data_IF_569852362235
#
_entry.id   IF_569852362235
#
_cell.length_a   1.000
_cell.length_b   1.000
_cell.length_c   1.000
_cell.angle_alpha   90.00
_cell.angle_beta   90.00
_cell.angle_gamma   90.00
#
_symmetry.space_group_name_H-M   'P 1'
#
loop_
_entity.id
_entity.type
_entity.pdbx_description
1 polymer ?
#
# COMPACT_ATOMS: atom_id res chain seq x y z
N UNK A 1 3.46 -10.27 21.95
CA UNK A 1 3.91 -10.91 20.84
C UNK A 1 3.57 -10.40 19.83
N UNK A 2 3.84 -10.77 18.28
CA UNK A 2 3.43 -9.99 17.01
C UNK A 2 2.11 -11.60 16.51
N UNK A 3 1.52 -10.64 16.11
CA UNK A 3 0.42 -12.31 15.56
C UNK A 3 0.14 -11.65 13.81
N UNK A 4 0.46 -12.54 13.09
CA UNK A 4 0.50 -12.41 11.65
C UNK A 4 -0.42 -13.36 11.11
N UNK A 5 -1.16 -12.54 10.36
CA UNK A 5 -2.30 -13.14 9.73
C UNK A 5 -1.82 -13.42 8.18
N UNK A 6 -1.74 -15.00 8.25
CA UNK A 6 -1.31 -15.58 6.69
C UNK A 6 -2.67 -16.05 5.76
N UNK A 7 -2.54 -15.68 4.33
CA UNK A 7 -3.78 -15.83 4.19
C UNK A 7 -3.45 -16.56 2.52
N UNK A 8 -4.48 -17.95 2.37
CA UNK A 8 -4.28 -18.60 1.07
C UNK A 8 -5.58 -19.50 0.48
N UNK A 9 -5.94 -19.73 -0.25
CA UNK A 9 -6.81 -20.47 -0.50
C UNK A 9 -6.15 -21.63 -0.82
N UNK A 10 -5.08 -22.12 -0.95
CA UNK A 10 -4.36 -23.72 -0.82
C UNK A 10 -3.97 -23.88 0.92
N UNK A 11 -4.89 -24.83 0.98
CA UNK A 11 -5.26 -25.47 2.29
C UNK A 11 -3.96 -26.45 2.54
N UNK A 12 -3.18 -27.01 1.21
CA UNK A 12 -2.42 -27.74 1.61
C UNK A 12 -0.74 -27.09 1.68
N UNK A 13 -0.68 -25.60 1.35
CA UNK A 13 -0.06 -24.62 1.29
C UNK A 13 0.07 -23.97 3.06
N UNK A 14 -0.74 -23.60 3.30
CA UNK A 14 -1.18 -23.03 4.68
C UNK A 14 -0.92 -24.56 5.59
N UNK A 15 -0.74 -25.58 5.66
CA UNK A 15 -0.43 -26.75 6.38
C UNK A 15 1.30 -26.67 6.40
N UNK A 16 1.56 -26.29 5.10
CA UNK A 16 3.06 -26.85 4.77
C UNK A 16 3.54 -25.27 5.71
N UNK A 17 3.18 -24.47 5.61
CA UNK A 17 3.60 -22.83 6.72
C UNK A 17 3.30 -23.12 7.76
N UNK A 18 2.66 -23.55 8.35
CA UNK A 18 2.27 -23.79 9.91
C UNK A 18 3.09 -24.54 10.56
N UNK A 19 3.90 -25.66 9.91
CA UNK A 19 4.65 -26.84 10.11
C UNK A 19 5.82 -25.96 10.15
N UNK A 20 6.38 -24.91 9.09
CA UNK A 20 8.03 -24.27 8.84
C UNK A 20 7.71 -23.32 9.75
N UNK A 21 6.90 -22.44 10.29
CA UNK A 21 6.66 -21.19 10.75
C UNK A 21 6.89 -21.91 12.15
N UNK A 22 6.96 -22.88 12.69
CA UNK A 22 6.71 -23.24 14.04
C UNK A 22 7.89 -23.01 15.21
N UNK A 23 9.35 -23.16 14.11
CA UNK A 23 10.25 -22.86 14.79
C UNK A 23 10.94 -21.04 15.05
N UNK A 24 9.78 -20.47 14.61
CA UNK A 24 9.88 -19.06 14.56
C UNK A 24 8.65 -18.89 16.11
N UNK A 25 7.83 -19.26 16.58
CA UNK A 25 6.63 -19.36 17.51
C UNK A 25 7.40 -18.79 19.03
N UNK A 26 8.88 -18.82 18.56
CA UNK A 26 9.66 -17.68 20.16
C UNK A 26 9.39 -16.00 19.59
N UNK A 27 9.72 -15.95 18.45
CA UNK A 27 9.36 -14.29 17.81
C UNK A 27 8.02 -13.93 17.36
N UNK A 28 6.97 -14.58 16.42
CA UNK A 28 5.90 -14.29 16.58
C UNK A 28 4.67 -15.40 16.29
N UNK A 29 3.20 -14.78 16.71
CA UNK A 29 2.45 -16.01 16.49
C UNK A 29 1.62 -15.88 15.00
N UNK A 30 1.45 -17.10 14.08
CA UNK A 30 1.09 -17.38 13.03
C UNK A 30 -0.26 -17.90 13.45
N UNK A 31 -1.00 -17.39 12.65
CA UNK A 31 -2.55 -17.32 12.72
C UNK A 31 -2.94 -17.42 10.80
N UNK A 32 -3.75 -18.53 10.53
CA UNK A 32 -3.64 -18.56 8.83
C UNK A 32 -5.50 -18.35 8.79
N UNK A 33 -5.80 -18.15 7.50
CA UNK A 33 -7.22 -18.32 6.88
C UNK A 33 -7.22 -18.67 5.58
N UNK A 34 -8.09 -19.69 5.20
CA UNK A 34 -8.52 -19.52 3.72
C UNK A 34 -9.31 -18.85 3.02
N UNK A 35 -8.98 -17.86 3.15
CA UNK A 35 -9.27 -16.57 2.08
C UNK A 35 -10.26 -15.61 2.68
N UNK A 36 -10.13 -14.25 2.28
CA UNK A 36 -10.76 -12.79 2.93
C UNK A 36 -11.70 -13.01 3.76
N UNK A 37 -12.76 -13.61 3.57
CA UNK A 37 -13.80 -13.93 4.60
C UNK A 37 -13.49 -14.31 5.66
N UNK A 38 -12.58 -15.50 5.94
CA UNK A 38 -11.88 -15.52 7.51
C UNK A 38 -11.19 -14.86 7.90
N UNK A 39 -10.10 -13.88 6.78
CA UNK A 39 -9.04 -13.36 7.22
C UNK A 39 -9.57 -12.03 7.66
N UNK A 40 -10.77 -11.40 7.59
CA UNK A 40 -11.38 -10.43 7.60
C UNK A 40 -12.40 -10.92 8.88
N UNK A 41 -12.81 -12.04 9.41
CA UNK A 41 -13.08 -12.01 10.81
C UNK A 41 -12.50 -12.25 11.65
N UNK A 42 -11.25 -12.56 11.42
CA UNK A 42 -10.08 -12.46 12.38
C UNK A 42 -9.05 -11.47 12.87
N UNK A 43 -9.08 -10.52 11.72
CA UNK A 43 -8.82 -8.85 11.75
C UNK A 43 -9.79 -8.56 12.97
N UNK A 44 -11.21 -8.49 12.86
CA UNK A 44 -11.69 -8.17 14.05
C UNK A 44 -12.14 -8.85 15.36
N UNK A 45 -11.42 -9.63 15.78
CA UNK A 45 -10.97 -10.64 16.29
C UNK A 45 -9.74 -10.67 17.57
N UNK A 46 -8.85 -10.33 16.72
CA UNK A 46 -7.23 -10.46 16.73
C UNK A 46 -6.67 -9.40 16.43
N UNK A 47 -5.63 -8.39 17.45
CA UNK A 47 -5.14 -7.43 17.20
C UNK A 47 -3.76 -8.02 16.47
N UNK A 48 -4.06 -7.87 14.92
CA UNK A 48 -2.74 -8.57 14.09
C UNK A 48 -1.86 -7.16 13.74
N UNK A 49 -0.73 -8.06 13.38
CA UNK A 49 -0.05 -6.79 13.59
C UNK A 49 0.86 -6.41 12.42
N UNK A 50 0.89 -8.06 11.05
CA UNK A 50 1.11 -7.66 9.89
C UNK A 50 0.14 -8.80 9.12
N UNK A 51 -0.22 -8.38 7.92
CA UNK A 51 -1.37 -9.34 7.17
C UNK A 51 0.01 -9.84 5.77
N UNK A 52 -0.24 -10.88 5.72
CA UNK A 52 0.32 -11.91 4.81
C UNK A 52 -0.51 -12.44 3.45
N UNK A 53 -0.79 -12.39 2.34
CA UNK A 53 -1.50 -12.49 1.56
C UNK A 53 -1.41 -12.90 0.21
N UNK A 54 -1.56 -14.03 -0.52
CA UNK A 54 -2.17 -14.59 -1.87
C UNK A 54 -2.93 -13.58 -2.62
N UNK A 55 -2.37 -12.38 -3.86
CA UNK A 55 -3.05 -11.94 -4.51
C UNK A 55 -4.04 -13.14 -5.39
N UNK A 56 -3.43 -14.36 -5.49
CA UNK A 56 -4.32 -15.45 -7.07
C UNK A 56 -5.14 -16.37 -6.17
N UNK A 57 -5.99 -15.62 -5.42
CA UNK A 57 -7.38 -16.46 -4.82
C UNK A 57 -8.70 -16.85 -5.89
N UNK A 58 -9.18 -17.82 -5.62
CA UNK A 58 -10.44 -18.20 -7.19
C UNK A 58 -11.60 -17.89 -6.35
N UNK A 59 -11.96 -17.53 -5.28
CA UNK A 59 -13.29 -17.00 -4.26
C UNK A 59 -13.19 -15.49 -4.00
N UNK A 60 -12.22 -15.38 -3.44
CA UNK A 60 -12.24 -14.04 -2.57
C UNK A 60 -10.69 -13.27 -2.81
N UNK A 61 -11.06 -12.49 -3.71
CA UNK A 61 -9.82 -11.70 -3.89
C UNK A 61 -8.85 -11.31 -3.29
N UNK A 62 -7.54 -11.38 -3.47
CA UNK A 62 -6.44 -10.86 -2.44
C UNK A 62 -6.75 -9.22 -2.76
N UNK A 63 -6.83 -8.97 -3.74
CA UNK A 63 -6.66 -7.05 -3.96
C UNK A 63 -8.10 -6.90 -3.15
N UNK A 64 -9.23 -7.34 -3.17
CA UNK A 64 -10.24 -7.25 -2.28
C UNK A 64 -9.67 -6.85 -0.85
N UNK A 65 -9.19 -8.11 -0.65
CA UNK A 65 -8.82 -7.76 0.92
C UNK A 65 -7.81 -6.84 1.85
N UNK A 66 -6.89 -6.36 0.23
CA UNK A 66 -5.89 -5.11 0.37
C UNK A 66 -6.76 -4.21 0.23
N UNK A 67 -7.82 -3.92 -0.45
CA UNK A 67 -8.93 -2.72 -0.54
C UNK A 67 -9.49 -2.25 0.60
N UNK A 68 -9.20 -3.77 1.59
CA UNK A 68 -10.18 -3.59 3.06
C UNK A 68 -9.38 -2.96 3.76
N UNK A 69 -8.32 -3.74 3.76
CA UNK A 69 -6.98 -3.32 4.89
C UNK A 69 -6.66 -1.85 4.94
N UNK A 70 -6.60 -0.96 3.56
CA UNK A 70 -6.03 0.38 3.25
C UNK A 70 -7.43 0.90 3.67
N UNK A 71 -8.81 0.61 3.80
CA UNK A 71 -9.86 1.33 4.24
C UNK A 71 -9.76 1.06 5.72
N UNK A 72 -9.21 0.50 6.49
CA UNK A 72 -9.47 -0.02 7.64
C UNK A 72 -8.55 -0.24 8.89
N UNK A 73 -7.59 -0.63 7.92
CA UNK A 73 -6.06 -0.99 8.78
C UNK A 73 -5.15 -0.54 8.23
N UNK A 74 -5.25 0.83 7.94
CA UNK A 74 -3.78 1.64 6.90
C UNK A 74 -2.49 1.36 7.60
N UNK A 75 -2.17 1.29 8.76
CA UNK A 75 -1.42 1.05 9.38
C UNK A 75 -0.88 -0.67 9.91
N UNK A 76 -1.81 -1.49 9.30
CA UNK A 76 -1.43 -2.96 9.33
C UNK A 76 -0.49 -3.16 8.24
N UNK A 77 1.01 -3.07 8.14
CA UNK A 77 1.60 -3.51 7.09
C UNK A 77 0.89 -4.74 6.43
N UNK A 78 0.99 -4.79 5.26
CA UNK A 78 0.76 -5.91 3.83
C UNK A 78 1.84 -6.48 3.12
N UNK A 79 2.28 -7.65 3.80
CA UNK A 79 2.85 -8.38 2.58
C UNK A 79 2.20 -9.46 1.77
N UNK A 80 2.32 -9.24 0.08
CA UNK A 80 1.99 -9.89 -0.90
C UNK A 80 2.62 -11.07 -1.18
N UNK A 81 2.01 -11.73 -1.13
CA UNK A 81 2.57 -13.52 -1.90
C UNK A 81 2.22 -13.39 -3.29
N UNK A 82 3.35 -13.57 -4.44
CA UNK A 82 3.13 -13.55 -5.87
C UNK A 82 3.72 -14.42 -6.43
N UNK A 83 3.35 -15.33 -7.43
CA UNK A 83 3.70 -16.11 -8.43
C UNK A 83 4.43 -15.30 -9.60
N UNK A 84 4.37 -14.32 -9.69
CA UNK A 84 5.23 -13.16 -10.97
C UNK A 84 5.82 -12.36 -10.52
N UNK A 85 7.23 -12.56 -10.82
CA UNK A 85 8.43 -12.17 -10.91
C UNK A 85 8.69 -11.02 -11.82
N UNK A 86 8.08 -9.82 -11.75
CA UNK A 86 8.29 -8.77 -12.03
C UNK A 86 9.66 -8.37 -11.52
N UNK A 87 11.24 -7.63 -11.54
CA UNK A 87 12.44 -7.12 -11.19
C UNK A 87 11.84 -5.55 -10.49
N UNK A 88 10.67 -4.98 -11.02
CA UNK A 88 10.39 -3.74 -11.13
C UNK A 88 9.59 -3.61 -9.58
N UNK A 89 8.99 -4.09 -8.66
CA UNK A 89 8.73 -4.53 -7.75
C UNK A 89 9.23 -5.12 -6.45
N UNK A 90 10.36 -5.47 -6.60
CA UNK A 90 11.05 -5.94 -5.60
C UNK A 90 11.84 -5.42 -4.61
N UNK A 91 12.09 -4.23 -5.64
CA UNK A 91 13.39 -3.32 -4.71
C UNK A 91 12.60 -1.73 -4.51
N UNK A 92 11.48 -0.97 -4.59
CA UNK A 92 11.47 0.27 -4.21
C UNK A 92 10.26 0.57 -3.77
N UNK A 93 10.15 0.03 -2.32
CA UNK A 93 9.39 0.57 -1.52
C UNK A 93 9.51 1.75 -0.61
N UNK A 94 8.97 2.83 -0.51
CA UNK A 94 10.17 4.21 -0.03
C UNK A 94 9.86 3.67 1.53
N UNK A 95 10.67 4.67 2.07
CA UNK A 95 11.00 3.73 3.90
C UNK A 95 9.40 4.35 4.48
N UNK A 96 8.62 4.72 3.89
CA UNK A 96 7.03 5.58 4.25
C UNK A 96 6.11 4.12 4.25
N UNK A 97 6.26 3.50 3.40
CA UNK A 97 5.19 2.05 2.91
C UNK A 97 5.17 1.18 3.76
N UNK A 98 3.76 0.65 3.87
CA UNK A 98 3.43 -0.55 4.73
C UNK A 98 3.37 -1.72 3.94
N UNK A 99 4.21 -1.68 2.58
CA UNK A 99 3.43 -2.55 1.65
C UNK A 99 5.31 -3.06 1.74
N UNK A 100 4.90 -4.51 1.46
CA UNK A 100 6.16 -5.30 1.07
C UNK A 100 5.52 -6.92 0.01
N UNK A 101 6.30 -7.14 -0.76
CA UNK A 101 6.18 -8.42 -2.14
C UNK A 101 7.32 -9.79 -1.55
N UNK A 102 6.59 -10.58 -1.61
CA UNK A 102 7.70 -11.61 -1.61
C UNK A 102 7.37 -12.90 -2.69
N UNK A 103 8.03 -13.31 -3.39
CA UNK A 103 8.03 -14.24 -4.42
C UNK A 103 7.82 -15.53 -4.76
N UNK A 104 7.13 -16.01 -4.90
CA UNK A 104 7.04 -17.72 -5.10
C UNK A 104 7.95 -18.26 -6.36
N UNK A 105 8.36 -19.39 -6.22
CA UNK A 105 8.88 -20.19 -4.79
C UNK A 105 9.19 -19.17 -4.27
N UNK A 106 9.19 -19.09 -2.33
CA UNK A 106 10.36 -19.22 -1.29
C UNK A 106 10.04 -19.94 -0.41
N UNK A 107 11.24 -19.96 0.66
CA UNK A 107 11.58 -20.88 1.95
C UNK A 107 11.17 -20.39 3.20
N UNK A 108 10.66 -21.42 4.00
CA UNK A 108 10.29 -20.49 5.08
C UNK A 108 11.23 -19.68 5.88
N UNK A 109 12.41 -19.45 5.67
CA UNK A 109 13.65 -18.55 6.16
C UNK A 109 13.01 -17.32 5.48
N UNK A 110 13.19 -17.20 4.52
CA UNK A 110 12.93 -16.13 3.67
C UNK A 110 11.54 -15.35 3.81
N UNK A 111 10.26 -16.52 3.97
CA UNK A 111 8.93 -15.58 4.34
C UNK A 111 9.37 -14.99 5.78
N UNK A 112 9.53 -15.51 7.20
CA UNK A 112 10.08 -14.90 8.24
C UNK A 112 11.20 -13.89 7.95
N UNK A 113 11.58 -13.45 7.33
CA UNK A 113 12.78 -12.32 7.42
C UNK A 113 11.80 -11.80 6.48
N UNK A 114 11.27 -11.41 5.96
CA UNK A 114 10.49 -10.41 5.28
C UNK A 114 9.13 -10.03 6.58
N UNK A 115 8.24 -11.21 7.06
CA UNK A 115 8.02 -10.33 8.16
C UNK A 115 8.80 -9.78 9.52
N UNK A 116 9.83 -10.46 9.57
CA UNK A 116 10.42 -9.69 10.92
C UNK A 116 10.75 -8.11 10.75
N UNK A 117 11.24 -8.02 9.17
CA UNK A 117 11.55 -6.74 8.56
C UNK A 117 10.49 -6.25 8.09
N UNK A 118 9.33 -6.30 8.20
CA UNK A 118 7.48 -5.62 7.96
C UNK A 118 7.26 -5.38 10.01
N UNK A 119 7.53 -6.14 10.75
CA UNK A 119 7.21 -5.59 11.79
C UNK A 119 8.08 -4.73 12.51
N UNK A 120 9.43 -4.64 11.95
CA UNK A 120 10.44 -3.90 12.83
C UNK A 120 10.23 -1.95 12.01
N UNK A 121 9.82 -2.24 10.28
CA UNK A 121 9.32 -0.85 9.96
C UNK A 121 8.27 -0.59 10.62
N UNK A 122 7.42 -1.44 10.54
CA UNK A 122 5.73 -1.03 11.54
C UNK A 122 6.33 0.07 12.58
N UNK A 123 6.69 -0.38 13.72
CA UNK A 123 7.51 0.17 15.08
C UNK A 123 8.16 1.18 14.95
N UNK A 124 9.12 1.29 13.73
CA UNK A 124 9.42 2.87 13.17
C UNK A 124 8.25 3.98 12.77
N UNK A 125 7.42 2.86 12.24
CA UNK A 125 6.43 4.14 11.27
C UNK A 125 5.66 4.58 12.20
N UNK A 126 4.90 3.78 13.49
CA UNK A 126 4.30 4.17 14.72
C UNK A 126 4.90 4.94 15.11
N UNK A 127 6.20 5.19 15.25
CA UNK A 127 6.99 6.72 16.05
C UNK A 127 6.86 7.62 15.41
N UNK A 128 6.53 7.51 14.07
CA UNK A 128 6.87 8.42 13.09
C UNK A 128 5.51 9.19 12.55
N UNK A 129 4.33 8.39 13.04
CA UNK A 129 3.04 9.16 13.08
C UNK A 129 2.29 9.21 11.98
N UNK A 130 3.08 9.37 10.72
CA UNK A 130 2.47 9.66 9.37
C UNK A 130 2.74 8.58 8.43
N UNK A 131 1.79 7.53 8.50
CA UNK A 131 1.94 5.96 7.64
C UNK A 131 0.93 6.09 6.73
N UNK A 132 1.63 6.34 5.26
CA UNK A 132 0.94 6.50 4.11
C UNK A 132 0.39 4.39 3.87
N UNK A 133 -0.68 4.41 3.74
CA UNK A 133 -1.22 3.42 3.29
C UNK A 133 -0.48 2.73 1.61
N UNK A 134 -0.86 1.96 0.91
CA UNK A 134 -1.06 1.52 0.04
C UNK A 134 -1.48 2.88 -1.08
N UNK A 135 -0.45 3.00 -1.98
CA UNK A 135 -0.11 4.04 -2.98
C UNK A 135 -1.32 3.79 -4.12
N UNK A 136 -1.44 4.62 -4.53
CA UNK A 136 -2.24 4.13 -6.43
C UNK A 136 -1.63 3.64 -7.18
N UNK A 137 -0.30 4.00 -7.10
CA UNK A 137 0.63 3.19 -8.11
C UNK A 137 1.11 1.74 -7.85
N UNK A 138 0.79 1.52 -6.75
CA UNK A 138 1.03 0.25 -6.49
C UNK A 138 -0.15 -0.69 -6.77
N UNK A 139 -1.43 -0.05 -6.37
CA UNK A 139 -2.72 -1.00 -6.31
C UNK A 139 -3.05 -1.14 -7.67
N UNK A 140 -2.63 -0.17 -8.64
CA UNK A 140 -2.82 -0.36 -10.21
C UNK A 140 -2.16 -0.97 -10.89
N UNK A 141 -0.33 -1.23 -10.21
CA UNK A 141 0.05 -2.15 -10.83
C UNK A 141 -0.08 -3.93 -10.68
N UNK A 142 -0.16 -4.30 -9.03
CA UNK A 142 -1.43 -5.19 -8.81
C UNK A 142 -2.76 -5.72 -9.70
N UNK A 143 -3.50 -4.73 -9.93
CA UNK A 143 -4.91 -4.87 -11.03
C UNK A 143 -4.30 -5.34 -12.14
N UNK A 144 -2.80 -4.93 -12.75
CA UNK A 144 -2.38 -5.43 -14.23
C UNK A 144 -1.68 -6.94 -14.02
N UNK A 145 -1.33 -6.53 -13.22
CA UNK A 145 -0.08 -8.35 -12.54
C UNK A 145 -1.61 -8.90 -12.74
N UNK A 146 -2.66 -8.95 -11.72
CA UNK A 146 -3.73 -9.76 -11.98
C UNK A 146 -4.18 -10.17 -12.83
N UNK A 147 -4.27 -9.66 -14.21
CA UNK A 147 -4.88 -9.60 -15.13
C UNK A 147 -6.31 -9.26 -15.17
N UNK A 148 -6.83 -8.06 -13.45
CA UNK A 148 -8.36 -8.00 -13.36
C UNK A 148 -9.20 -7.25 -14.01
N UNK A 149 -10.27 -7.80 -14.33
CA UNK A 149 -11.11 -6.47 -15.15
C UNK A 149 -12.33 -5.76 -13.77
N UNK A 150 -11.95 -4.94 -14.05
CA UNK A 150 -12.82 -4.14 -12.83
C UNK A 150 -12.94 -2.28 -12.86
N UNK A 151 -13.64 -1.77 -12.26
CA UNK A 151 -13.95 -0.75 -11.87
C UNK A 151 -13.34 -0.25 -10.47
N UNK A 152 -12.10 0.13 -9.93
CA UNK A 152 -11.63 0.42 -8.86
C UNK A 152 -12.40 2.22 -8.79
N UNK A 153 -12.45 2.83 -7.52
CA UNK A 153 -12.76 3.82 -6.90
C UNK A 153 -11.87 4.21 -5.87
N UNK A 154 -11.03 5.25 -6.14
CA UNK A 154 -10.42 6.13 -5.72
C UNK A 154 -10.73 7.23 -4.36
N UNK A 155 -10.64 7.03 -2.98
CA UNK A 155 -11.02 8.56 -2.03
C UNK A 155 -10.09 8.89 -1.67
N UNK A 156 -9.70 10.19 -2.08
CA UNK A 156 -9.05 11.28 -1.32
C UNK A 156 -9.42 12.26 -0.33
N UNK A 157 -9.52 12.24 0.85
CA UNK A 157 -9.96 12.70 2.03
C UNK A 157 -11.68 12.75 2.01
N UNK A 158 -11.65 11.39 2.29
CA UNK A 158 -12.91 11.19 1.85
C UNK A 158 -14.10 11.75 1.05
N UNK A 159 -13.52 13.04 0.12
CA UNK A 159 -14.78 13.94 -0.50
C UNK A 159 -14.48 13.67 -2.38
N UNK A 160 -13.42 13.42 -2.30
CA UNK A 160 -12.63 13.57 -4.00
C UNK A 160 -12.82 12.15 -4.19
N UNK A 161 -13.25 11.44 -4.83
CA UNK A 161 -13.70 10.61 -6.04
C UNK A 161 -13.36 10.63 -7.26
N UNK A 162 -12.58 9.46 -7.54
CA UNK A 162 -11.28 8.96 -8.97
C UNK A 162 -12.26 7.91 -9.24
N UNK A 163 -12.28 7.32 -10.21
CA UNK A 163 -12.26 5.99 -10.90
C UNK A 163 -11.48 5.67 -12.01
N UNK A 164 -10.84 4.61 -11.61
CA UNK A 164 -10.18 3.75 -12.86
C UNK A 164 -10.66 2.83 -13.46
N UNK A 165 -10.95 2.23 -14.52
CA UNK A 165 -11.02 0.78 -15.28
C UNK A 165 -10.04 0.66 -16.04
N UNK A 166 -10.07 -1.19 -15.51
CA UNK A 166 -9.27 -2.08 -15.66
C UNK A 166 -9.85 -3.15 -16.53
N UNK A 167 -9.54 -3.62 -17.52
CA UNK A 167 -10.04 -4.78 -18.69
C UNK A 167 -8.79 -5.48 -18.83
N UNK A 168 -9.15 -6.63 -18.10
CA UNK A 168 -7.72 -7.87 -17.93
C UNK A 168 -6.45 -7.60 -17.80
N UNK A 169 -6.55 -6.37 -16.80
CA UNK A 169 -5.58 -5.70 -16.36
C UNK A 169 -5.02 -4.37 -17.13
N UNK A 170 -5.48 -4.45 -18.00
CA UNK A 170 -4.97 -3.03 -18.99
C UNK A 170 -5.92 -1.64 -18.50
N UNK A 171 -5.67 -0.92 -18.32
CA UNK A 171 -6.16 0.35 -18.24
C UNK A 171 -6.90 1.08 -18.90
N UNK A 172 -7.84 0.71 -19.27
CA UNK A 172 -9.39 1.41 -20.28
C UNK A 172 -8.90 2.60 -20.29
N UNK A 173 -9.57 3.28 -19.42
CA UNK A 173 -10.39 4.68 -18.69
C UNK A 173 -10.29 4.83 -17.37
N UNK A 174 -9.92 6.49 -16.86
CA UNK A 174 -9.75 7.13 -15.76
C UNK A 174 -10.65 8.24 -15.64
N UNK A 175 -10.81 8.73 -14.61
CA UNK A 175 -11.79 9.86 -14.13
C UNK A 175 -11.99 10.20 -12.96
N UNK A 176 -12.04 11.87 -12.78
CA UNK A 176 -12.03 12.09 -11.33
C UNK A 176 -12.91 13.63 -11.95
N UNK A 177 -13.82 14.26 -10.90
CA UNK A 177 -14.62 15.25 -11.59
C UNK A 177 -14.78 15.62 -13.06
N UNK A 178 -14.82 16.70 -13.71
CA UNK A 178 -14.62 16.78 -14.70
C UNK A 178 -13.27 16.38 -15.63
N UNK A 179 -13.10 15.99 -15.23
CA UNK A 179 -11.36 15.09 -15.90
C UNK A 179 -11.53 13.60 -16.37
N UNK A 180 -10.98 13.55 -17.63
CA UNK A 180 -11.13 12.02 -18.06
C UNK A 180 -9.92 11.53 -18.80
N UNK A 181 -9.65 10.25 -18.59
CA UNK A 181 -8.90 9.88 -19.71
C UNK A 181 -7.62 9.81 -18.99
N UNK A 182 -6.03 9.77 -19.74
CA UNK A 182 -4.79 9.85 -19.59
C UNK A 182 -4.90 11.12 -18.42
N UNK A 183 -5.45 12.40 -18.72
CA UNK A 183 -4.84 13.50 -17.54
C UNK A 183 -5.70 13.26 -16.37
N UNK A 184 -6.70 12.40 -16.46
CA UNK A 184 -7.34 11.86 -15.14
C UNK A 184 -6.24 10.88 -14.12
N UNK A 185 -5.48 10.43 -15.18
CA UNK A 185 -4.99 8.84 -14.65
C UNK A 185 -3.72 9.51 -13.98
N UNK A 186 -3.32 10.40 -14.97
CA UNK A 186 -1.84 11.05 -14.11
C UNK A 186 -2.07 11.63 -13.05
N UNK A 187 -3.08 12.62 -13.23
CA UNK A 187 -2.96 13.25 -11.83
C UNK A 187 -3.58 12.32 -10.70
N UNK A 188 -4.05 11.01 -10.74
CA UNK A 188 -4.92 10.72 -9.66
C UNK A 188 -3.71 9.64 -9.61
N UNK A 189 -2.75 9.38 -10.18
CA UNK A 189 -1.21 8.66 -9.25
C UNK A 189 -0.67 9.03 -8.37
N UNK A 190 -0.50 10.85 -8.45
CA UNK A 190 0.24 11.54 -6.97
C UNK A 190 -0.52 11.48 -5.89
N UNK A 191 -1.94 10.62 -5.95
CA UNK A 191 -2.90 10.56 -4.97
C UNK A 191 -2.43 9.97 -3.66
N UNK A 192 -1.64 10.49 -2.95
CA UNK A 192 -1.41 9.67 -1.05
C UNK A 192 -2.70 9.63 -0.18
N UNK A 193 -2.41 8.87 0.79
CA UNK A 193 -3.81 8.16 1.77
C UNK A 193 -5.16 8.27 1.16
N UNK A 194 -5.01 7.80 0.27
CA UNK A 194 -6.38 6.93 -0.49
C UNK A 194 -7.12 6.01 0.48
N UNK A 195 -8.33 5.49 -0.33
CA UNK A 195 -8.52 4.91 0.29
C UNK A 195 -9.35 4.15 -1.21
N UNK A 196 -9.07 2.37 -1.49
CA UNK A 196 -9.58 2.12 -2.49
C UNK A 196 -10.83 1.20 -2.30
N UNK A 197 -12.06 1.09 -3.04
CA UNK A 197 -13.14 0.47 -3.52
C UNK A 197 -13.10 0.25 -4.92
N UNK A 198 -13.59 -1.33 -4.93
CA UNK A 198 -14.28 -1.84 -5.86
C UNK A 198 -16.03 -1.92 -6.43
N UNK A 199 -16.19 -1.07 -7.69
CA UNK A 199 -17.25 -1.11 -8.04
C UNK A 199 -18.39 -2.27 -9.00
N UNK A 200 -19.21 -1.91 -9.06
CA UNK A 200 -19.60 -3.38 -9.88
C UNK A 200 -19.23 -2.28 -11.77
N UNK A 201 -19.20 -2.67 -12.73
CA UNK A 201 -18.83 -2.55 -13.98
C UNK A 201 -19.90 -1.89 -14.02
N UNK A 202 -20.07 -0.67 -15.39
CA UNK A 202 -20.88 -0.38 -16.13
C UNK A 202 -22.02 -1.00 -16.66
N UNK A 203 -23.11 -1.48 -17.16
CA UNK A 203 -23.68 -2.39 -17.84
C UNK A 203 -23.50 -2.25 -19.90
N UNK A 204 -22.66 -0.78 -20.36
CA UNK A 204 -23.00 -0.98 -21.67
C UNK A 204 -21.03 -0.54 -21.40
N UNK A 205 -20.44 -1.64 -20.79
CA UNK A 205 -18.52 -1.44 -20.97
C UNK A 205 -18.65 0.17 -20.41
N UNK A 206 -17.20 -0.09 -20.86
CA UNK A 206 -16.45 1.50 -20.82
C UNK A 206 -15.62 1.53 -22.15
N UNK A 207 -15.54 2.33 -22.76
CA UNK A 207 -14.81 2.66 -24.15
C UNK A 207 -13.36 2.53 -23.55
N UNK A 208 -12.71 2.18 -24.24
CA UNK A 208 -10.63 2.63 -24.37
C UNK A 208 -10.69 3.95 -24.22
N UNK A 209 -10.69 4.88 -23.30
CA UNK A 209 -9.85 6.35 -23.70
C UNK A 209 -8.03 5.96 -23.50
N UNK A 210 -7.83 5.61 -22.41
CA UNK A 210 -6.71 5.22 -22.20
C UNK A 210 -5.73 4.74 -23.35
N UNK A 211 -4.41 4.88 -23.94
CA UNK A 211 -3.50 4.04 -24.97
C UNK A 211 -2.06 3.64 -24.65
N UNK A 212 -1.74 4.51 -23.80
CA UNK A 212 -0.38 4.53 -23.32
C UNK A 212 -0.83 3.45 -22.34
N UNK A 213 0.53 2.40 -22.42
CA UNK A 213 0.88 1.41 -20.96
C UNK A 213 0.88 1.82 -19.63
N UNK A 214 0.57 1.44 -18.99
CA UNK A 214 0.52 2.04 -17.16
C UNK A 214 2.22 1.98 -16.70
N UNK A 215 2.93 1.72 -17.57
CA UNK A 215 4.45 2.05 -17.05
C UNK A 215 4.59 3.25 -17.52
N UNK A 216 4.23 3.45 -18.88
CA UNK A 216 4.28 4.90 -19.28
C UNK A 216 3.70 5.82 -18.30
N UNK A 217 2.68 5.56 -18.01
CA UNK A 217 1.78 6.88 -16.96
C UNK A 217 2.64 6.84 -16.02
N UNK A 218 2.94 5.97 -15.34
CA UNK A 218 3.92 6.15 -14.06
C UNK A 218 4.93 6.61 -14.31
N UNK A 219 5.99 6.78 -15.22
CA UNK A 219 6.99 6.83 -15.27
C UNK A 219 6.62 8.77 -15.16
N UNK A 220 5.71 8.99 -16.16
CA UNK A 220 5.27 10.75 -16.71
C UNK A 220 5.29 11.15 -15.48
N UNK A 221 4.16 10.37 -14.46
CA UNK A 221 3.50 10.98 -13.06
C UNK A 221 4.86 11.05 -12.36
N UNK A 222 5.28 10.08 -11.85
CA UNK A 222 6.65 10.25 -10.99
C UNK A 222 7.70 11.54 -11.44
N UNK A 223 7.81 11.74 -12.72
CA UNK A 223 8.63 13.12 -13.25
C UNK A 223 7.69 14.21 -13.09
N UNK A 224 6.49 14.34 -13.32
CA UNK A 224 5.83 15.29 -12.86
C UNK A 224 6.27 15.69 -11.03
N UNK A 225 5.78 14.67 -10.35
CA UNK A 225 5.93 14.93 -8.74
C UNK A 225 7.04 15.35 -8.63
N UNK A 226 8.14 14.68 -9.34
CA UNK A 226 9.90 15.17 -9.24
C UNK A 226 10.07 16.80 -9.67
N UNK A 227 9.46 17.20 -10.69
CA UNK A 227 9.32 18.59 -11.13
C UNK A 227 8.84 19.81 -9.63
N UNK A 228 7.75 18.49 -9.45
CA UNK A 228 6.62 19.88 -8.51
C UNK A 228 7.27 19.84 -7.24
N UNK A 229 8.00 18.89 -6.60
CA UNK A 229 9.18 18.62 -5.44
C UNK A 229 9.97 20.12 -5.72
N UNK A 230 10.61 20.12 -6.80
CA UNK A 230 11.82 20.81 -6.91
C UNK A 230 11.48 22.24 -7.13
N UNK A 231 10.23 22.78 -7.61
CA UNK A 231 9.49 23.76 -7.35
C UNK A 231 9.25 24.21 -6.09
N UNK A 232 8.36 23.64 -5.33
CA UNK A 232 8.30 23.90 -3.55
C UNK A 232 9.74 24.06 -2.98
N UNK A 233 10.94 23.47 -3.65
CA UNK A 233 12.02 23.28 -2.72
C UNK A 233 12.32 24.91 -3.27
N UNK A 234 12.40 25.14 -4.36
CA UNK A 234 12.77 26.77 -4.74
C UNK A 234 12.03 27.89 -4.24
N UNK A 235 10.96 27.57 -3.28
CA UNK A 235 9.86 28.29 -2.93
C UNK A 235 10.50 28.61 -1.19
N UNK A 236 11.51 27.41 -1.00
CA UNK A 236 11.52 27.49 0.61
C UNK A 236 12.91 28.47 0.98
N UNK A 237 13.46 28.83 -0.26
CA UNK A 237 14.89 29.43 -0.34
C UNK A 237 14.55 30.94 0.46
N UNK A 238 12.96 31.78 0.99
CA UNK A 238 13.31 33.06 1.52
C UNK A 238 13.03 32.82 3.02
N UNK A 239 12.58 31.39 3.71
CA UNK A 239 12.57 31.86 5.16
C UNK A 239 13.86 30.28 5.76
N UNK A 240 15.18 31.09 5.99
CA UNK A 240 15.70 31.17 7.29
C UNK A 240 16.75 31.96 7.08
N UNK A 241 16.90 33.13 8.18
CA UNK A 241 18.09 33.51 8.98
C UNK A 241 17.60 34.53 9.86
N UNK A 242 16.72 33.87 10.89
CA UNK A 242 17.07 34.18 12.28
C UNK A 242 18.34 33.95 12.95
N UNK A 243 18.48 35.32 13.57
CA UNK A 243 19.90 35.41 14.00
C UNK A 243 19.95 34.59 15.42
N UNK A 244 21.44 34.13 15.32
CA UNK A 244 21.59 33.36 16.69
C UNK A 244 21.04 33.74 18.14
N UNK A 245 20.76 35.36 18.12
CA UNK A 245 20.12 35.43 19.29
C UNK A 245 18.65 35.00 19.98
N UNK A 246 17.94 34.61 18.46
CA UNK A 246 16.61 34.64 18.38
C UNK A 246 16.81 33.22 18.91
N UNK A 247 17.93 32.21 18.38
CA UNK A 247 17.42 30.64 19.41
C UNK A 247 17.82 30.73 20.31
N UNK A 248 18.76 31.35 20.89
CA UNK A 248 19.36 31.12 22.95
C UNK A 248 18.29 31.59 23.33
N UNK A 249 17.17 33.01 22.72
CA UNK A 249 15.85 32.99 23.46
C UNK A 249 15.16 32.23 23.76
N UNK A 250 15.10 31.19 22.50
CA UNK A 250 14.47 30.57 22.84
C UNK A 250 13.88 29.07 23.46
N UNK A 251 15.72 28.65 23.59
CA UNK A 251 16.68 27.41 24.50
C UNK A 251 16.36 27.99 26.11
N UNK A 252 16.22 29.35 26.40
CA UNK A 252 16.61 29.34 27.97
C UNK A 252 14.82 29.50 28.43
N UNK A 253 13.74 29.90 27.33
CA UNK A 253 12.40 29.95 27.61
C UNK A 253 11.86 28.29 28.14
N UNK A 254 12.40 27.13 26.96
CA UNK A 254 12.20 25.69 27.33
C UNK A 254 12.88 25.27 28.64
N UNK A 255 14.03 26.02 29.24
CA UNK A 255 14.99 25.42 30.27
C UNK A 255 14.06 26.05 32.08
N UNK A 256 13.41 27.22 31.86
CA UNK A 256 12.83 27.62 32.59
C UNK A 256 11.57 26.76 32.81
N UNK A 257 10.63 26.63 32.27
CA UNK A 257 9.37 25.93 32.03
C UNK A 257 9.99 24.43 32.53
N UNK A 258 10.73 23.70 32.50
CA UNK A 258 11.19 22.13 33.05
C UNK A 258 11.65 22.83 34.84
N UNK A 259 11.94 23.85 34.79
CA UNK A 259 11.80 23.77 36.63
C UNK A 259 11.35 24.21 37.42
N UNK A 260 9.98 24.92 36.95
CA UNK A 260 8.74 25.40 37.88
C UNK A 260 7.58 24.09 37.66
#
# INVERSE_FOLDING_TARGET
MDKILIVDDNLEFLDTLKEGLKNYSGQFEALFASGAKEAVIKLKREDISILVTDLKMPKIDGLALLAYMSSRYPHIPCIVMTGYGSPAIRKKIDAEDVFYYIEKPFDFNELAGVIIEGLDLRDELVSLKDISGISVIDFLQLIEMEKKTCLLQVHLNGNVKGHFYFNEGVLYDAAYDSFKGESAALEMLGWNKVKFQFKRLPKNGIRRQINTDLMSLILEAMRHMGEKIEDDSKTREEINDFSPEVCAEIENTISNALKA
#
